data_IF_418253675050
#
_entry.id   IF_418253675050
#
_cell.length_a   1.000
_cell.length_b   1.000
_cell.length_c   1.000
_cell.angle_alpha   90.00
_cell.angle_beta   90.00
_cell.angle_gamma   90.00
#
_symmetry.space_group_name_H-M   'P 1'
#
loop_
_entity.id
_entity.type
_entity.pdbx_description
1 polymer ?
#
# COMPACT_ATOMS: atom_id res chain seq x y z
N UNK A 1 7.97 1.64 11.57
CA UNK A 1 9.11 2.49 10.42
C UNK A 1 9.46 1.48 8.91
N UNK A 2 9.48 1.92 7.68
CA UNK A 2 9.69 1.20 6.83
C UNK A 2 8.74 1.60 5.64
N UNK A 3 9.16 0.88 4.43
CA UNK A 3 8.48 1.41 3.31
C UNK A 3 7.95 0.68 2.35
N UNK A 4 7.64 1.07 0.97
CA UNK A 4 7.38 -0.11 0.13
C UNK A 4 7.76 0.85 -1.60
N UNK A 5 8.03 -0.22 -2.46
CA UNK A 5 8.22 0.53 -3.62
C UNK A 5 7.43 -0.39 -4.70
N UNK A 6 6.22 0.30 -5.39
CA UNK A 6 5.62 -0.17 -6.67
C UNK A 6 6.41 0.29 -7.85
N UNK A 7 6.62 -1.03 -8.58
CA UNK A 7 7.52 -0.73 -9.63
C UNK A 7 6.39 -0.59 -10.61
N UNK A 8 6.87 -0.15 -11.96
CA UNK A 8 6.13 -0.14 -13.08
C UNK A 8 5.75 -1.22 -14.11
N UNK A 9 6.61 -2.52 -13.65
CA UNK A 9 6.43 -3.55 -13.95
C UNK A 9 6.14 -4.28 -12.95
N UNK A 10 4.88 -4.03 -12.40
CA UNK A 10 3.77 -3.96 -11.16
C UNK A 10 4.96 -4.92 -10.03
N UNK A 11 5.90 -5.21 -9.95
CA UNK A 11 6.61 -5.45 -8.85
C UNK A 11 6.64 -4.18 -7.57
N UNK A 12 6.15 -5.75 -6.15
CA UNK A 12 6.17 -4.86 -5.14
C UNK A 12 7.52 -5.16 -4.26
N UNK A 13 8.34 -4.42 -3.38
CA UNK A 13 9.46 -4.46 -2.78
C UNK A 13 9.05 -3.73 -1.45
N UNK A 14 8.82 -4.17 -0.65
CA UNK A 14 8.75 -3.83 1.07
C UNK A 14 9.53 -4.06 1.82
N UNK A 15 10.23 -2.91 2.97
CA UNK A 15 10.96 -3.09 3.84
C UNK A 15 10.81 -2.47 5.48
N UNK A 16 10.60 -3.50 6.52
CA UNK A 16 11.09 -2.39 7.58
C UNK A 16 12.14 -2.31 8.18
N UNK A 17 12.28 -1.12 8.90
CA UNK A 17 13.56 -0.16 9.07
C UNK A 17 14.01 -1.05 10.83
N UNK A 18 15.27 -1.43 10.81
CA UNK A 18 15.66 -1.86 12.31
C UNK A 18 16.94 -3.07 11.86
N UNK A 19 17.70 -3.07 12.49
CA UNK A 19 18.94 -3.81 12.36
C UNK A 19 18.70 -4.99 12.74
N UNK A 20 17.87 -5.65 13.68
CA UNK A 20 17.73 -6.86 14.06
C UNK A 20 16.87 -7.58 13.54
N UNK A 21 15.80 -6.33 12.87
CA UNK A 21 14.21 -6.94 12.46
C UNK A 21 13.87 -6.83 11.00
N UNK A 22 15.12 -6.39 10.33
CA UNK A 22 14.61 -6.14 8.70
C UNK A 22 14.37 -7.09 8.11
N UNK A 23 12.89 -7.06 8.09
CA UNK A 23 11.99 -8.23 6.76
C UNK A 23 11.70 -7.40 5.67
N UNK A 24 11.92 -8.30 4.66
CA UNK A 24 11.59 -7.87 3.69
C UNK A 24 10.40 -8.44 2.58
N UNK A 25 9.87 -7.71 2.20
CA UNK A 25 8.31 -8.45 1.48
C UNK A 25 8.88 -8.24 -0.12
N UNK A 26 8.24 -9.44 -0.63
CA UNK A 26 8.39 -9.07 -2.87
C UNK A 26 6.94 -10.05 -2.56
N UNK A 27 6.85 -8.95 -3.89
CA UNK A 27 5.28 -9.70 -4.43
C UNK A 27 5.37 -8.41 -5.90
N UNK A 28 3.92 -8.57 -5.73
CA UNK A 28 3.27 -7.90 -7.23
C UNK A 28 2.32 -7.06 -6.27
N UNK A 29 1.94 -5.79 -7.22
CA UNK A 29 0.48 -4.96 -7.07
C UNK A 29 -0.09 -4.91 -8.29
N UNK A 30 -1.63 -4.40 -8.10
CA UNK A 30 -2.27 -4.65 -9.30
C UNK A 30 -3.38 -3.11 -8.51
N UNK A 31 -3.69 -2.41 -10.02
CA UNK A 31 -4.80 -1.45 -9.95
C UNK A 31 -5.82 -1.85 -11.17
N UNK A 32 -7.15 -2.01 -10.79
CA UNK A 32 -8.16 -1.70 -11.61
C UNK A 32 -8.36 -0.39 -12.27
N UNK A 33 -9.03 -0.70 -13.39
CA UNK A 33 -10.13 1.13 -13.73
C UNK A 33 -10.94 1.22 -12.74
N UNK A 34 -11.78 0.19 -11.63
CA UNK A 34 -12.64 0.86 -10.50
C UNK A 34 -11.88 1.16 -9.61
N UNK A 35 -11.04 1.41 -9.40
CA UNK A 35 -9.83 1.92 -8.36
C UNK A 35 -9.40 1.60 -7.41
N UNK A 36 -9.87 0.24 -7.80
CA UNK A 36 -9.56 -1.01 -6.56
C UNK A 36 -7.97 -1.74 -7.03
N UNK A 37 -7.31 -1.49 -5.72
CA UNK A 37 -5.87 -1.71 -5.77
C UNK A 37 -5.73 -3.18 -4.88
N UNK A 38 -5.01 -3.95 -5.24
CA UNK A 38 -4.22 -5.10 -4.47
C UNK A 38 -2.86 -5.09 -4.52
N UNK A 39 -2.45 -5.35 -2.99
CA UNK A 39 -0.98 -5.82 -2.71
C UNK A 39 -0.71 -7.35 -2.70
N UNK A 40 -0.38 -8.42 -3.35
CA UNK A 40 0.03 -9.86 -2.83
C UNK A 40 1.57 -9.91 -2.73
N UNK A 41 1.60 -10.34 -1.31
CA UNK A 41 3.68 -10.14 -1.32
C UNK A 41 3.74 -11.28 0.30
N UNK A 42 5.00 -11.71 -0.02
CA UNK A 42 5.54 -12.38 0.87
C UNK A 42 6.49 -11.84 1.80
N UNK A 43 6.69 -12.01 2.86
CA UNK A 43 7.51 -11.56 3.76
C UNK A 43 8.36 -12.81 3.98
N UNK A 44 10.06 -12.29 4.33
CA UNK A 44 11.01 -13.12 4.39
C UNK A 44 12.00 -12.35 4.68
N UNK A 45 12.54 -12.74 6.58
CA UNK A 45 13.51 -13.00 7.37
C UNK A 45 14.24 -13.81 7.18
N UNK A 46 15.90 -13.88 7.87
CA UNK A 46 16.90 -14.73 8.20
C UNK A 46 16.46 -15.98 8.50
N UNK A 47 15.19 -15.96 9.23
CA UNK A 47 15.11 -17.25 9.89
C UNK A 47 13.24 -17.69 9.80
N UNK A 48 12.87 -17.09 8.76
CA UNK A 48 11.47 -16.97 8.29
C UNK A 48 11.17 -17.24 7.16
N UNK A 49 9.89 -17.43 6.31
CA UNK A 49 9.34 -16.83 5.35
C UNK A 49 7.71 -16.99 5.21
N UNK A 50 7.01 -16.33 5.27
CA UNK A 50 5.40 -16.33 4.87
C UNK A 50 4.87 -16.49 3.54
N UNK A 51 3.87 -17.52 3.43
CA UNK A 51 3.18 -17.78 2.36
C UNK A 51 2.52 -15.97 1.75
N UNK A 52 2.51 -15.53 0.78
CA UNK A 52 2.01 -14.69 -0.31
C UNK A 52 1.06 -14.47 0.59
N UNK A 53 0.19 -13.19 0.81
CA UNK A 53 -0.68 -12.38 1.37
C UNK A 53 -1.54 -11.54 0.49
N UNK A 54 -2.52 -11.52 0.17
CA UNK A 54 -3.33 -10.41 -0.67
C UNK A 54 -4.09 -9.33 0.76
N UNK A 55 -3.72 -8.07 -0.22
CA UNK A 55 -4.21 -6.99 0.97
C UNK A 55 -4.86 -6.37 -0.43
N UNK A 56 -5.94 -5.78 -0.48
CA UNK A 56 -6.69 -5.20 -0.99
C UNK A 56 -7.58 -3.16 -1.08
N UNK A 57 -7.58 -2.57 -1.45
CA UNK A 57 -7.94 -1.59 -1.01
C UNK A 57 -9.12 -0.75 -2.16
N UNK A 58 -10.06 -0.20 -2.14
CA UNK A 58 -11.35 0.32 -2.91
C UNK A 58 -10.58 1.85 -2.61
N UNK A 59 -10.77 2.80 -3.93
CA UNK A 59 -10.82 3.45 -3.70
C UNK A 59 -12.10 4.38 -4.61
N UNK A 60 -12.47 5.42 -4.30
CA UNK A 60 -13.42 6.34 -4.74
C UNK A 60 -13.45 7.52 -4.33
N UNK A 61 -14.36 8.41 -5.42
CA UNK A 61 -14.07 10.17 -5.20
C UNK A 61 -15.60 10.20 -4.93
N UNK A 62 -15.49 11.39 -3.65
CA UNK A 62 -16.48 11.79 -2.44
C UNK A 62 -16.46 12.94 -2.34
N UNK A 63 -17.32 13.97 -3.14
CA UNK A 63 -17.41 15.14 -2.50
C UNK A 63 -15.76 16.07 -2.88
N UNK A 64 -15.03 15.49 -3.71
CA UNK A 64 -13.72 16.02 -4.35
C UNK A 64 -12.78 15.41 -3.63
N UNK A 65 -12.86 14.39 -2.43
CA UNK A 65 -12.19 13.65 -1.61
C UNK A 65 -11.72 12.62 -2.37
N UNK A 66 -10.29 12.16 -2.09
CA UNK A 66 -10.43 10.48 -2.94
C UNK A 66 -10.53 9.69 -1.66
N UNK A 67 -11.41 9.17 -1.35
CA UNK A 67 -11.81 8.23 -0.02
C UNK A 67 -11.01 6.60 -0.53
N UNK A 68 -10.47 5.92 0.61
CA UNK A 68 -9.77 4.43 0.20
C UNK A 68 -10.51 3.60 1.59
N UNK A 69 -10.66 2.52 1.34
CA UNK A 69 -10.84 1.77 1.82
C UNK A 69 -9.88 0.43 2.25
N UNK A 70 -9.92 -0.42 2.69
CA UNK A 70 -9.59 -1.57 3.09
C UNK A 70 -10.63 -2.65 2.70
N UNK A 71 -10.19 -3.80 1.95
CA UNK A 71 -11.32 -4.59 1.23
C UNK A 71 -11.42 -5.87 2.44
N UNK A 72 -12.31 -6.32 2.26
CA UNK A 72 -13.71 -6.15 2.15
C UNK A 72 -14.64 -5.50 3.46
N UNK A 73 -13.98 -4.74 4.42
CA UNK A 73 -14.93 -4.64 5.39
C UNK A 73 -14.29 -3.36 6.57
N UNK A 74 -13.25 -2.72 5.79
CA UNK A 74 -12.88 -1.24 6.38
C UNK A 74 -13.52 -0.35 6.32
N UNK A 75 -13.61 0.46 6.62
CA UNK A 75 -14.39 1.98 6.70
C UNK A 75 -13.71 2.56 6.00
N UNK A 76 -14.56 3.61 5.43
CA UNK A 76 -13.60 4.65 4.11
C UNK A 76 -13.30 6.11 5.22
N UNK A 77 -12.12 6.06 4.60
CA UNK A 77 -10.99 7.35 5.27
C UNK A 77 -10.97 8.44 4.10
N UNK A 78 -10.56 9.42 4.26
CA UNK A 78 -9.47 10.34 3.23
C UNK A 78 -8.80 10.59 2.99
N UNK A 79 -8.34 10.03 1.87
CA UNK A 79 -6.96 9.25 1.62
C UNK A 79 -5.89 10.38 0.89
N UNK A 80 -6.78 11.65 0.43
CA UNK A 80 -6.71 13.07 -0.12
C UNK A 80 -7.89 13.74 -0.09
N UNK A 81 -7.63 14.99 0.41
CA UNK A 81 -8.85 15.67 0.25
C UNK A 81 -8.80 16.64 -0.65
N UNK A 82 -9.78 17.31 -0.96
CA UNK A 82 -10.26 18.07 -2.20
C UNK A 82 -9.23 19.22 -2.11
N UNK A 83 -8.83 19.87 -0.61
CA UNK A 83 -8.49 20.99 -0.89
C UNK A 83 -6.88 19.99 -0.68
N UNK A 84 -5.64 20.20 -0.44
CA UNK A 84 -4.72 19.56 -0.18
C UNK A 84 -4.36 20.04 1.39
N UNK A 85 -4.34 18.67 1.93
CA UNK A 85 -3.62 18.96 3.52
C UNK A 85 -2.07 18.07 3.47
N UNK A 86 -1.64 18.73 4.47
CA UNK A 86 -0.10 18.24 4.95
C UNK A 86 -0.51 16.95 5.54
N UNK A 87 -1.44 16.45 6.04
CA UNK A 87 -1.85 15.11 6.86
C UNK A 87 -2.12 14.34 6.12
N UNK A 88 -2.81 14.55 4.72
CA UNK A 88 -3.02 13.38 3.62
C UNK A 88 -2.25 12.36 3.52
N UNK A 89 -2.92 11.02 3.63
CA UNK A 89 -1.91 9.60 3.20
C UNK A 89 -1.13 9.69 1.99
N UNK A 90 -1.48 9.93 1.06
CA UNK A 90 -0.90 10.33 -0.27
C UNK A 90 0.48 11.21 -0.33
N UNK A 91 0.53 12.32 1.02
CA UNK A 91 2.16 12.69 0.82
C UNK A 91 3.29 12.28 1.72
N UNK A 92 2.55 10.59 1.82
CA UNK A 92 3.41 9.94 2.02
C UNK A 92 4.30 8.90 0.96
N UNK A 93 3.78 9.22 -0.29
CA UNK A 93 4.03 8.63 -1.56
C UNK A 93 5.53 9.41 -2.17
N UNK A 94 6.40 9.36 -2.99
CA UNK A 94 7.53 9.95 -3.86
C UNK A 94 7.89 9.19 -5.03
N UNK A 95 7.99 9.98 -5.60
CA UNK A 95 8.10 9.37 -7.41
C UNK A 95 9.58 8.67 -6.47
N UNK A 96 9.76 7.79 -6.88
CA UNK A 96 11.33 6.79 -6.90
C UNK A 96 12.06 6.41 -8.65
#
# INVERSE_FOLDING_TARGET
NGAAYFGLDRRLHAWTAGEDKAVVGEGRWLLTDTGKMCMELAWRSKTYATKPKRTCYSHRIESGNIEQRKDPDGEWYDFKHAKDDPADEHQKFEAG
#
